data_IF_926404344531
#
_entry.id   IF_926404344531
#
_cell.length_a   1.000
_cell.length_b   1.000
_cell.length_c   1.000
_cell.angle_alpha   90.00
_cell.angle_beta   90.00
_cell.angle_gamma   90.00
#
_symmetry.space_group_name_H-M   'P 1'
#
loop_
_entity.id
_entity.type
_entity.pdbx_description
1 polymer ?
#
# COMPACT_ATOMS: atom_id res chain seq x y z
N UNK A 1 -1.71 32.93 32.47
CA UNK A 1 -2.63 33.67 33.15
C UNK A 1 -3.84 33.34 33.10
N UNK A 2 -4.98 33.23 34.07
CA UNK A 2 -6.08 32.36 33.90
C UNK A 2 -7.16 33.51 32.88
N UNK A 3 -8.35 33.60 32.77
CA UNK A 3 -9.26 32.09 32.97
C UNK A 3 -10.19 32.47 31.57
N UNK A 4 -11.31 31.68 31.17
CA UNK A 4 -11.80 30.39 31.50
C UNK A 4 -11.81 29.18 30.66
N UNK A 5 -13.09 28.81 30.34
CA UNK A 5 -14.11 28.42 30.57
C UNK A 5 -14.71 26.75 30.79
N UNK A 6 -15.73 26.33 31.09
CA UNK A 6 -16.43 25.46 31.03
C UNK A 6 -17.55 25.34 30.62
N UNK A 7 -18.20 23.95 30.09
CA UNK A 7 -19.37 23.22 30.15
C UNK A 7 -19.48 22.12 29.55
N UNK A 8 -19.54 20.92 30.35
CA UNK A 8 -19.98 19.39 30.21
C UNK A 8 -20.45 18.88 29.70
N UNK A 9 -20.30 17.50 29.18
CA UNK A 9 -20.73 16.12 28.36
C UNK A 9 -19.67 14.97 28.71
N UNK A 10 -20.74 14.02 29.36
CA UNK A 10 -19.40 12.68 29.19
C UNK A 10 -18.96 12.33 28.02
N UNK A 11 -20.32 12.13 26.98
CA UNK A 11 -20.23 11.52 25.73
C UNK A 11 -18.38 12.21 25.23
N UNK A 12 -17.94 12.76 25.23
CA UNK A 12 -16.68 13.32 24.57
C UNK A 12 -15.53 12.33 24.74
N UNK A 13 -15.26 11.93 26.05
CA UNK A 13 -14.49 10.68 26.43
C UNK A 13 -14.02 9.58 25.55
N UNK A 14 -15.25 8.85 25.29
CA UNK A 14 -16.02 7.74 25.05
C UNK A 14 -15.30 7.27 23.39
N UNK A 15 -15.39 9.05 22.17
CA UNK A 15 -15.35 9.09 21.20
C UNK A 15 -13.76 9.23 20.42
N UNK A 16 -13.19 9.74 21.66
CA UNK A 16 -11.22 9.86 21.08
C UNK A 16 -11.04 8.47 21.47
N UNK A 17 -11.60 7.41 22.28
CA UNK A 17 -10.79 6.13 22.68
C UNK A 17 -10.82 5.33 21.53
N UNK A 18 -11.88 5.51 20.86
CA UNK A 18 -12.14 4.18 20.02
C UNK A 18 -11.56 4.21 18.27
N UNK A 19 -11.18 5.58 18.15
CA UNK A 19 -10.72 5.43 16.86
C UNK A 19 -9.38 6.18 16.79
N UNK A 20 -8.02 6.15 17.71
CA UNK A 20 -7.22 6.27 17.41
C UNK A 20 -6.02 5.32 17.22
N UNK A 21 -6.49 4.05 16.66
CA UNK A 21 -5.37 3.12 16.16
C UNK A 21 -5.52 3.36 14.40
N UNK A 22 -4.23 4.89 14.42
CA UNK A 22 -3.90 5.15 12.97
C UNK A 22 -2.38 4.23 13.56
N UNK A 23 -2.53 3.11 12.77
CA UNK A 23 -1.67 1.49 13.40
C UNK A 23 -0.50 1.85 11.93
N UNK A 24 0.60 3.21 11.99
CA UNK A 24 1.35 2.81 10.86
C UNK A 24 2.56 1.62 10.59
N UNK A 25 2.53 0.75 9.13
CA UNK A 25 3.15 0.22 8.86
C UNK A 25 4.76 -0.02 8.67
N UNK A 26 5.78 0.19 9.15
CA UNK A 26 7.11 -0.22 9.09
C UNK A 26 7.02 -0.69 8.01
N UNK A 27 7.51 0.02 6.59
CA UNK A 27 7.76 -0.24 4.91
C UNK A 27 8.75 -0.39 4.86
N UNK A 28 9.71 0.01 5.64
CA UNK A 28 11.42 0.52 4.65
C UNK A 28 11.89 -0.78 4.63
N UNK A 29 11.40 -1.98 4.95
CA UNK A 29 12.23 -3.21 4.44
C UNK A 29 11.94 -3.95 2.72
N UNK A 30 12.56 -2.61 1.90
CA UNK A 30 12.36 -3.51 0.45
C UNK A 30 13.35 -4.77 0.47
N UNK A 31 13.11 -5.63 -0.08
CA UNK A 31 13.94 -6.38 -0.90
C UNK A 31 13.69 -6.38 -2.38
N UNK A 32 14.81 -6.80 -3.52
CA UNK A 32 14.71 -6.51 -4.58
C UNK A 32 13.52 -6.91 -5.50
N UNK A 33 12.64 -7.39 -5.03
CA UNK A 33 12.04 -7.34 -5.76
C UNK A 33 10.21 -8.05 -4.60
N UNK A 34 10.02 -6.93 -3.81
CA UNK A 34 9.55 -7.15 -2.59
C UNK A 34 9.52 -5.88 -1.16
N UNK A 35 8.22 -5.78 -0.68
CA UNK A 35 8.29 -5.21 0.87
C UNK A 35 7.62 -5.95 1.71
N UNK A 36 8.61 -5.95 2.83
CA UNK A 36 7.94 -6.32 3.81
C UNK A 36 7.87 -5.26 4.97
N UNK A 37 6.08 -5.35 5.24
CA UNK A 37 5.67 -4.35 6.13
C UNK A 37 5.50 -5.09 7.47
N UNK A 38 5.58 -4.60 8.76
CA UNK A 38 5.70 -5.09 9.71
C UNK A 38 4.89 -3.92 10.87
N UNK A 39 4.35 -4.56 11.75
CA UNK A 39 3.70 -4.06 13.16
C UNK A 39 3.76 -4.57 14.32
N UNK A 40 4.46 -4.40 15.07
CA UNK A 40 4.58 -5.33 16.67
C UNK A 40 5.25 -6.48 16.24
N UNK A 41 4.05 -7.57 16.38
CA UNK A 41 5.27 -8.97 16.45
C UNK A 41 4.49 -9.37 15.09
N UNK A 42 3.44 -8.47 14.12
CA UNK A 42 2.67 -8.64 13.04
C UNK A 42 3.83 -8.36 12.02
N UNK A 43 3.99 -9.51 10.43
CA UNK A 43 4.75 -9.26 9.15
C UNK A 43 3.94 -9.41 8.30
N UNK A 44 3.87 -8.90 7.39
CA UNK A 44 3.44 -9.17 5.66
C UNK A 44 4.01 -8.38 4.48
N UNK A 45 4.78 -9.67 3.49
CA UNK A 45 5.48 -9.39 2.72
C UNK A 45 4.41 -9.21 1.49
N UNK A 46 4.45 -8.25 0.66
CA UNK A 46 3.72 -7.78 -0.16
C UNK A 46 4.67 -6.88 -1.79
N UNK A 47 3.90 -6.75 -2.45
CA UNK A 47 3.83 -5.97 -3.55
C UNK A 47 3.37 -4.31 -3.75
N UNK A 48 4.64 -3.65 -3.98
CA UNK A 48 3.93 -2.25 -4.32
C UNK A 48 4.20 -1.80 -5.46
N UNK A 49 3.42 -0.45 -5.96
CA UNK A 49 3.52 0.00 -7.56
C UNK A 49 5.15 0.42 -7.95
N UNK A 50 5.67 0.85 -6.52
CA UNK A 50 7.39 1.05 -7.43
C UNK A 50 7.97 -0.59 -7.33
N UNK A 51 7.80 -1.65 -6.72
CA UNK A 51 8.53 -2.86 -7.06
C UNK A 51 8.00 -3.44 -8.09
N UNK A 52 6.59 -3.20 -8.57
CA UNK A 52 6.32 -4.36 -9.99
C UNK A 52 7.03 -3.75 -11.18
N UNK A 53 7.02 -2.26 -11.40
CA UNK A 53 8.48 -2.14 -12.85
C UNK A 53 9.47 -2.47 -13.06
N UNK A 54 10.26 -3.14 -11.43
CA UNK A 54 11.71 -3.22 -12.09
C UNK A 54 11.62 -5.01 -11.72
N UNK A 55 10.48 -5.67 -10.93
CA UNK A 55 10.22 -6.96 -11.28
C UNK A 55 9.78 -7.76 -12.49
N UNK A 56 8.78 -6.65 -13.15
CA UNK A 56 8.41 -7.07 -14.85
C UNK A 56 9.65 -6.38 -15.78
N UNK A 57 10.83 -5.89 -15.57
CA UNK A 57 11.63 -5.45 -16.50
C UNK A 57 12.55 -6.58 -16.14
N UNK A 58 12.92 -6.84 -14.96
CA UNK A 58 13.95 -8.19 -14.89
C UNK A 58 13.43 -9.59 -15.54
N UNK A 59 12.41 -9.78 -14.90
CA UNK A 59 11.42 -11.04 -15.84
C UNK A 59 11.48 -10.56 -17.82
N UNK A 60 11.18 -9.81 -18.10
CA UNK A 60 11.29 -9.74 -19.35
C UNK A 60 12.40 -9.63 -20.27
N UNK A 61 13.38 -9.24 -19.29
CA UNK A 61 14.75 -8.73 -20.07
C UNK A 61 15.66 -9.91 -19.98
N UNK A 62 15.30 -10.61 -18.58
CA UNK A 62 16.60 -11.81 -18.04
C UNK A 62 16.34 -13.36 -18.53
N UNK A 63 14.60 -13.31 -19.15
CA UNK A 63 13.92 -14.43 -18.88
C UNK A 63 12.79 -14.55 -20.58
N UNK A 64 13.22 -13.41 -21.16
CA UNK A 64 12.16 -13.16 -22.17
C UNK A 64 10.78 -13.11 -22.09
N UNK A 65 10.43 -13.05 -20.97
CA UNK A 65 9.19 -12.88 -20.77
C UNK A 65 8.50 -11.88 -21.15
N UNK A 66 7.40 -12.50 -22.09
CA UNK A 66 6.33 -11.95 -22.95
C UNK A 66 5.25 -11.31 -22.59
N UNK A 67 4.50 -12.34 -21.47
CA UNK A 67 3.45 -12.01 -20.73
C UNK A 67 3.09 -12.60 -19.42
N UNK A 68 2.22 -11.89 -18.27
CA UNK A 68 2.29 -12.03 -17.01
C UNK A 68 1.02 -12.43 -16.54
N UNK A 69 1.11 -13.52 -15.79
CA UNK A 69 -0.50 -13.91 -15.22
C UNK A 69 -0.36 -13.38 -13.65
N UNK A 70 -1.34 -12.73 -13.76
CA UNK A 70 -1.63 -12.05 -11.98
C UNK A 70 -2.72 -12.77 -11.26
N UNK A 71 -2.66 -12.92 -9.83
CA UNK A 71 -3.34 -13.87 -8.81
C UNK A 71 -3.46 -13.18 -8.00
N UNK A 72 -4.65 -12.13 -7.76
CA UNK A 72 -5.73 -12.00 -8.42
C UNK A 72 -6.11 -10.78 -8.39
N UNK A 73 -7.29 -10.18 -9.41
CA UNK A 73 -7.46 -8.94 -9.87
C UNK A 73 -7.84 -8.25 -8.61
N UNK A 74 -8.64 -8.98 -7.63
CA UNK A 74 -9.70 -8.05 -6.76
C UNK A 74 -8.66 -7.84 -5.34
N UNK A 75 -7.31 -8.48 -5.31
CA UNK A 75 -6.11 -8.04 -4.03
C UNK A 75 -5.40 -6.87 -4.87
N UNK A 76 -5.54 -6.24 -5.98
CA UNK A 76 -5.15 -4.84 -6.60
C UNK A 76 -6.09 -3.67 -5.77
N UNK A 77 -5.81 -2.89 -5.60
CA UNK A 77 -6.48 -1.65 -5.18
C UNK A 77 -7.82 -0.95 -6.62
N UNK A 78 -8.50 -1.72 -6.70
CA UNK A 78 -9.56 -1.33 -7.77
C UNK A 78 -10.47 -0.18 -7.31
N UNK A 79 -10.84 0.00 -5.97
CA UNK A 79 -11.37 0.81 -5.42
C UNK A 79 -10.67 2.38 -5.15
N UNK A 80 -9.35 2.44 -4.93
CA UNK A 80 -8.45 3.60 -5.02
C UNK A 80 -8.36 4.49 -3.51
N UNK A 81 -8.84 3.11 -2.34
CA UNK A 81 -8.28 3.24 -1.21
C UNK A 81 -6.96 3.17 -0.70
N UNK A 82 -5.78 3.11 -1.63
CA UNK A 82 -4.14 3.26 -0.85
C UNK A 82 -4.18 4.83 -1.75
N UNK A 83 -4.42 5.79 -1.83
CA UNK A 83 -4.38 6.78 -2.24
C UNK A 83 -3.49 7.02 -3.53
N UNK A 84 -3.11 5.70 -4.19
CA UNK A 84 -2.59 5.91 -5.82
C UNK A 84 -3.53 5.71 -6.67
N UNK A 85 -4.77 6.07 -6.77
CA UNK A 85 -5.92 6.19 -7.50
C UNK A 85 -6.48 4.25 -7.38
N UNK A 86 -7.42 3.84 -8.90
CA UNK A 86 -7.58 2.88 -9.05
C UNK A 86 -6.11 1.76 -9.59
N UNK A 87 -6.36 0.54 -9.21
CA UNK A 87 -5.49 -0.91 -9.84
C UNK A 87 -3.87 0.16 -10.11
N UNK A 88 -3.32 -0.17 -9.03
CA UNK A 88 -1.66 0.74 -8.75
C UNK A 88 -0.88 -0.38 -9.28
N UNK A 89 -1.16 -1.63 -8.54
CA UNK A 89 -0.24 -2.74 -9.42
C UNK A 89 -0.32 -2.78 -10.75
N UNK A 90 -1.29 -3.26 -10.90
CA UNK A 90 -1.48 -3.50 -12.54
C UNK A 90 -1.61 -2.17 -13.97
N UNK A 91 -1.65 -0.83 -13.58
CA UNK A 91 -1.08 0.33 -14.05
C UNK A 91 0.47 0.20 -14.71
N UNK A 92 1.02 -0.18 -13.38
CA UNK A 92 2.41 -0.05 -13.18
C UNK A 92 2.88 -1.59 -14.21
N UNK A 93 2.43 -2.55 -13.80
CA UNK A 93 3.07 -3.51 -14.86
C UNK A 93 2.40 -3.48 -16.04
N UNK A 94 0.93 -2.95 -16.60
CA UNK A 94 0.85 -2.34 -18.03
C UNK A 94 1.68 -1.52 -18.74
N UNK A 95 2.42 -0.45 -17.90
CA UNK A 95 3.19 0.91 -18.15
C UNK A 95 4.84 0.50 -18.83
N UNK A 96 5.20 -1.07 -18.17
CA UNK A 96 6.26 -1.36 -18.34
C UNK A 96 6.09 -2.28 -19.90
N UNK A 97 5.22 -2.88 -20.27
CA UNK A 97 4.66 -3.27 -21.72
C UNK A 97 3.93 -2.75 -22.83
N UNK A 98 3.18 -1.85 -22.24
CA UNK A 98 2.45 -0.40 -23.50
C UNK A 98 3.97 0.24 -24.12
N UNK A 99 4.90 0.61 -23.88
CA UNK A 99 6.28 1.34 -24.21
C UNK A 99 6.40 0.92 -25.37
N UNK A 100 5.85 0.23 -26.20
CA UNK A 100 6.01 -0.73 -27.11
C UNK A 100 4.97 -0.38 -28.47
N UNK A 101 5.73 1.29 -28.89
CA UNK A 101 4.98 1.40 -30.49
C UNK A 101 6.04 2.41 -31.13
#
# INVERSE_FOLDING_TARGET
MQQHSQKSTLGGFLRNFLFKSTQVWDSSQVFEFGVVSKQGANWVSHLTEFVVPPLARYLRDQFGARCFGVWNLWHDDFAGVCGGGQYPLMRNLFGVFSDRR
#
